data_IF_269178925825
#
_entry.id   IF_269178925825
#
_cell.length_a   1.000
_cell.length_b   1.000
_cell.length_c   1.000
_cell.angle_alpha   90.00
_cell.angle_beta   90.00
_cell.angle_gamma   90.00
#
_symmetry.space_group_name_H-M   'P 1'
#
loop_
_entity.id
_entity.type
_entity.pdbx_description
1 polymer ?
#
# COMPACT_ATOMS: atom_id res chain seq x y z
N UNK A 1 9.69 -6.90 -1.21
CA UNK A 1 8.21 -6.45 -2.30
C UNK A 1 8.08 -4.99 -2.86
N UNK A 2 7.75 -4.85 -3.85
CA UNK A 2 7.18 -3.63 -4.76
C UNK A 2 5.84 -3.76 -5.31
N UNK A 3 5.39 -2.18 -5.65
CA UNK A 3 4.17 -2.59 -6.79
C UNK A 3 4.75 -3.11 -8.22
N UNK A 4 3.73 -3.78 -8.84
CA UNK A 4 3.94 -4.28 -9.48
C UNK A 4 3.97 -3.23 -11.14
N UNK A 5 3.13 -2.52 -10.73
CA UNK A 5 2.47 -1.70 -12.04
C UNK A 5 2.49 0.04 -11.32
N UNK A 6 2.63 0.80 -12.50
CA UNK A 6 2.28 2.54 -12.02
C UNK A 6 0.86 2.58 -11.50
N UNK A 7 0.78 3.41 -10.23
CA UNK A 7 -0.20 3.64 -9.79
C UNK A 7 -0.35 5.09 -9.29
N UNK A 8 -1.82 5.93 -9.68
CA UNK A 8 -1.74 6.93 -9.55
C UNK A 8 -3.10 7.28 -8.31
N UNK A 9 -2.80 7.57 -7.33
CA UNK A 9 -3.80 7.99 -5.95
C UNK A 9 -4.60 8.96 -6.54
N UNK A 10 -6.15 8.49 -6.06
CA UNK A 10 -6.83 10.14 -6.09
C UNK A 10 -7.94 9.63 -5.02
N UNK A 11 -8.35 10.85 -4.34
CA UNK A 11 -9.13 11.05 -3.29
C UNK A 11 -10.48 11.25 -3.37
N UNK A 12 -11.42 10.60 -3.06
CA UNK A 12 -12.65 10.06 -3.60
C UNK A 12 -13.53 10.40 -2.05
N UNK A 13 -14.20 11.44 -1.46
CA UNK A 13 -14.95 11.87 -0.51
C UNK A 13 -13.55 11.65 0.91
N UNK A 14 -14.12 10.39 1.34
CA UNK A 14 -12.71 10.33 2.74
C UNK A 14 -12.09 9.19 2.27
N UNK A 15 -12.61 8.60 0.74
CA UNK A 15 -11.84 7.50 0.26
C UNK A 15 -10.52 7.65 -0.37
N UNK A 16 -9.60 7.03 -0.30
CA UNK A 16 -8.28 6.88 -1.30
C UNK A 16 -8.20 5.61 -2.61
N UNK A 17 -8.07 5.45 -3.81
CA UNK A 17 -8.30 4.88 -4.57
C UNK A 17 -6.74 5.18 -5.61
N UNK A 18 -6.17 3.79 -5.73
CA UNK A 18 -5.62 3.59 -6.31
C UNK A 18 -6.22 3.35 -7.92
N UNK A 19 -5.35 3.86 -8.95
CA UNK A 19 -6.03 3.30 -10.29
C UNK A 19 -4.43 2.65 -10.94
N UNK A 20 -4.53 1.89 -11.40
CA UNK A 20 -3.20 1.58 -12.37
C UNK A 20 -3.47 2.27 -14.07
N UNK A 21 -1.88 3.17 -14.13
CA UNK A 21 -1.76 3.79 -15.28
C UNK A 21 -0.67 2.97 -16.41
N UNK A 22 -0.68 3.42 -17.51
CA UNK A 22 0.29 3.19 -18.60
C UNK A 22 0.55 1.55 -18.78
N UNK A 23 0.85 0.78 -18.40
CA UNK A 23 1.09 -0.61 -19.37
C UNK A 23 0.41 -1.46 -18.26
N UNK A 24 0.35 -0.75 -17.00
CA UNK A 24 -0.24 -1.85 -15.48
C UNK A 24 -2.08 -1.35 -15.56
N UNK A 25 -2.73 -0.42 -16.79
CA UNK A 25 -4.08 -0.57 -17.28
C UNK A 25 -4.35 -1.92 -17.66
N UNK A 26 -3.85 -2.42 -18.55
CA UNK A 26 -4.12 -3.87 -19.56
C UNK A 26 -3.53 -5.22 -18.53
N UNK A 27 -2.64 -5.03 -18.00
CA UNK A 27 -2.59 -6.00 -16.58
C UNK A 27 -3.35 -5.96 -15.13
N UNK A 28 -3.94 -4.90 -14.84
CA UNK A 28 -4.70 -4.40 -14.15
C UNK A 28 -5.64 -3.76 -14.04
N UNK A 29 -6.94 -4.06 -14.33
CA UNK A 29 -8.18 -3.58 -15.21
C UNK A 29 -9.36 -3.52 -13.80
N UNK A 30 -8.49 -2.40 -12.51
CA UNK A 30 -9.57 -2.08 -11.84
C UNK A 30 -8.71 -1.26 -10.70
N UNK A 31 -9.14 -0.69 -9.59
CA UNK A 31 -9.09 -0.17 -8.69
C UNK A 31 -8.75 -0.43 -7.18
N UNK A 32 -8.40 -0.03 -6.84
CA UNK A 32 -7.78 -0.52 -5.05
C UNK A 32 -8.11 0.57 -4.51
N UNK A 33 -9.12 0.72 -3.33
CA UNK A 33 -9.87 1.07 -2.46
C UNK A 33 -8.86 1.46 -0.94
N UNK A 34 -8.76 2.35 0.18
CA UNK A 34 -7.59 2.37 1.15
C UNK A 34 -8.17 3.43 1.88
N UNK A 35 -7.45 3.51 3.18
CA UNK A 35 -7.96 4.56 4.22
C UNK A 35 -6.54 5.44 3.82
N UNK A 36 -6.62 6.28 4.78
CA UNK A 36 -4.73 7.44 5.15
C UNK A 36 -3.56 6.25 5.13
N UNK A 37 -4.21 5.24 5.95
CA UNK A 37 -2.87 4.41 6.46
C UNK A 37 -2.90 3.73 5.26
N UNK A 38 -3.75 2.81 4.80
CA UNK A 38 -3.19 2.18 3.65
C UNK A 38 -2.44 2.67 2.36
N UNK A 39 -2.88 4.16 1.93
CA UNK A 39 -2.32 5.24 1.45
C UNK A 39 -0.48 5.23 1.51
N UNK A 40 -0.40 5.81 3.12
CA UNK A 40 0.55 5.46 3.22
C UNK A 40 1.90 4.11 2.91
N UNK A 41 1.31 3.44 3.50
CA UNK A 41 1.79 1.96 3.26
C UNK A 41 2.25 2.06 1.51
N UNK A 42 1.02 2.14 0.98
CA UNK A 42 1.32 1.63 -1.17
C UNK A 42 1.65 3.26 -1.05
N UNK A 43 2.22 4.16 -0.95
CA UNK A 43 3.36 4.51 -1.33
C UNK A 43 4.56 4.51 -1.15
N UNK A 44 4.69 3.71 0.23
CA UNK A 44 5.99 3.40 0.61
C UNK A 44 6.77 1.92 -0.37
N UNK A 45 5.98 1.35 -0.84
CA UNK A 45 5.38 0.13 -2.19
C UNK A 45 5.90 1.05 -3.36
N UNK A 46 6.46 1.58 -3.37
CA UNK A 46 7.05 2.25 -4.80
C UNK A 46 8.18 2.10 -4.69
N UNK A 47 8.98 1.55 -3.59
CA UNK A 47 10.25 1.25 -3.62
C UNK A 47 10.13 0.08 -3.08
N UNK A 48 11.52 -1.08 -3.49
CA UNK A 48 11.62 -2.84 -3.08
C UNK A 48 11.79 -2.54 -1.43
N UNK A 49 10.82 -2.76 -0.72
CA UNK A 49 11.01 -2.62 0.78
C UNK A 49 10.30 -4.11 0.87
N UNK A 50 10.73 -4.28 2.54
CA UNK A 50 10.26 -5.90 3.25
C UNK A 50 9.21 -5.06 4.49
N UNK A 51 8.69 -6.08 4.78
CA UNK A 51 7.86 -5.81 5.76
C UNK A 51 8.39 -4.87 6.97
N UNK A 52 9.24 -5.22 7.33
CA UNK A 52 9.84 -4.77 8.95
C UNK A 52 10.41 -3.59 8.17
N UNK A 53 10.72 -2.74 7.02
CA UNK A 53 11.07 -1.80 6.84
C UNK A 53 9.92 -0.79 6.61
N UNK A 54 8.65 -0.95 6.27
CA UNK A 54 7.64 -0.81 6.16
C UNK A 54 7.42 -0.35 7.57
N UNK A 55 7.01 -1.19 8.16
CA UNK A 55 6.61 -0.84 10.00
C UNK A 55 7.60 0.03 10.29
N UNK A 56 8.84 -0.10 10.09
CA UNK A 56 9.84 0.81 11.01
C UNK A 56 9.29 2.53 10.28
N UNK A 57 8.88 2.59 9.05
CA UNK A 57 8.67 4.12 9.01
C UNK A 57 7.16 4.17 8.82
N UNK A 58 6.61 3.52 9.49
CA UNK A 58 5.58 3.55 9.83
C UNK A 58 5.34 4.18 11.19
N UNK A 59 5.90 3.42 11.81
CA UNK A 59 6.22 3.58 13.23
C UNK A 59 7.15 5.27 13.37
N UNK A 60 7.76 5.42 12.44
CA UNK A 60 8.31 6.96 12.93
C UNK A 60 7.34 7.91 12.70
N UNK A 61 6.64 7.50 11.09
CA UNK A 61 5.02 8.91 11.34
C UNK A 61 3.89 8.89 12.26
N UNK A 62 4.02 7.69 12.96
CA UNK A 62 3.04 7.26 14.03
C UNK A 62 3.56 7.28 14.95
N UNK A 63 4.53 7.76 16.43
CA UNK A 63 5.01 7.17 17.31
C UNK A 63 3.93 6.67 18.50
N UNK A 64 3.05 7.07 18.32
CA UNK A 64 1.55 6.58 19.62
C UNK A 64 1.46 5.04 19.08
N UNK A 65 1.65 4.29 17.87
CA UNK A 65 1.36 2.98 17.39
C UNK A 65 2.31 2.35 18.45
N UNK A 66 2.22 0.97 18.41
CA UNK A 66 2.87 0.02 19.09
C UNK A 66 3.28 -0.48 17.89
N UNK A 67 4.29 -1.54 18.00
CA UNK A 67 5.15 -2.37 17.18
C UNK A 67 4.21 -3.76 16.51
N UNK A 68 3.64 -4.15 17.74
CA UNK A 68 2.53 -5.23 17.45
C UNK A 68 1.60 -4.73 16.46
N UNK A 69 0.72 -3.24 16.59
CA UNK A 69 -0.47 -2.92 16.20
C UNK A 69 0.16 -2.63 14.59
N UNK A 70 1.46 -1.92 14.11
CA UNK A 70 2.03 -1.58 13.05
C UNK A 70 2.46 -3.02 12.09
N UNK A 71 2.62 -3.62 12.76
CA UNK A 71 3.33 -5.35 12.24
C UNK A 71 1.95 -5.73 11.54
N UNK A 72 0.87 -5.63 12.43
CA UNK A 72 -0.49 -6.38 11.86
C UNK A 72 -0.98 -5.51 10.79
N UNK A 73 -1.12 -4.39 11.20
CA UNK A 73 -1.54 -3.40 9.84
C UNK A 73 -0.81 -3.92 8.73
N UNK A 74 0.33 -3.84 8.94
CA UNK A 74 1.05 -3.60 7.30
C UNK A 74 1.04 -5.29 7.00
N UNK A 75 1.03 -6.42 7.69
CA UNK A 75 1.15 -7.38 7.28
C UNK A 75 0.02 -7.91 6.42
N UNK A 76 -1.73 -7.13 7.16
CA UNK A 76 -2.76 -7.07 6.75
C UNK A 76 -3.03 -6.85 5.51
N UNK A 77 -2.28 -5.57 5.15
CA UNK A 77 -2.50 -4.82 3.54
C UNK A 77 -1.92 -5.39 2.71
N UNK A 78 -0.44 -5.96 3.40
CA UNK A 78 0.56 -6.36 1.77
C UNK A 78 -0.27 -7.67 1.15
N UNK A 79 -0.91 -8.22 2.38
CA UNK A 79 -1.21 -9.82 2.31
C UNK A 79 -2.51 -9.44 1.15
N UNK A 80 -3.18 -8.81 1.28
CA UNK A 80 -4.35 -8.02 0.58
C UNK A 80 -3.60 -7.89 -0.97
N UNK A 81 -2.76 -7.01 -0.82
CA UNK A 81 -2.22 -6.44 -2.32
C UNK A 81 -1.77 -7.64 -3.06
N UNK A 82 -0.99 -9.04 -2.52
CA UNK A 82 -0.31 -9.98 -3.06
C UNK A 82 -1.49 -10.69 -3.43
N UNK A 83 -2.92 -10.84 -3.08
CA UNK A 83 -4.09 -11.69 -3.29
C UNK A 83 -4.55 -11.55 -4.43
N UNK A 84 -4.30 -9.50 -4.53
CA UNK A 84 -4.66 -8.79 -5.75
C UNK A 84 -3.53 -8.88 -7.08
N UNK A 85 -2.45 -9.66 -6.59
CA UNK A 85 -1.77 -9.35 -7.63
C UNK A 85 -1.15 -7.85 -7.73
N UNK A 86 -1.04 -7.49 -6.52
CA UNK A 86 -0.41 -5.70 -7.31
C UNK A 86 1.06 -5.91 -6.65
N UNK A 87 1.59 -6.40 -6.10
CA UNK A 87 3.15 -6.47 -5.59
C UNK A 87 3.20 -7.65 -5.88
N UNK A 88 4.71 -7.75 -6.06
CA UNK A 88 5.69 -8.74 -6.50
C UNK A 88 6.41 -9.04 -5.07
#
# INVERSE_FOLDING_TARGET
MKLKYEFVLNTVADKIVAVAVGEGLEQFNGFVKMNSIGAEIFEILRDDVTVEEIVKIMLEKHPDATEAEATETVTEFTNKLKEEGIIA
#
